data_IF_831752140222
#
_entry.id   IF_831752140222
#
_cell.length_a   1.000
_cell.length_b   1.000
_cell.length_c   1.000
_cell.angle_alpha   90.00
_cell.angle_beta   90.00
_cell.angle_gamma   90.00
#
_symmetry.space_group_name_H-M   'P 1'
#
loop_
_entity.id
_entity.type
_entity.pdbx_description
1 polymer ?
#
# COMPACT_ATOMS: atom_id res chain seq x y z
N UNK A 1 -20.04 15.56 0.70
CA UNK A 1 -19.48 16.95 0.86
C UNK A 1 -18.55 17.32 -0.40
N UNK A 2 -18.45 18.27 -1.48
CA UNK A 2 -17.67 18.50 -2.67
C UNK A 2 -16.34 19.55 -1.94
N UNK A 3 -15.28 18.21 -2.07
CA UNK A 3 -14.19 19.54 -1.62
C UNK A 3 -12.65 19.47 -2.77
N UNK A 4 -12.27 20.75 -2.91
CA UNK A 4 -11.55 21.28 -3.78
C UNK A 4 -9.68 20.49 -3.07
N UNK A 5 -9.52 19.97 -4.30
CA UNK A 5 -7.75 19.76 -3.84
C UNK A 5 -6.83 21.39 -4.17
N UNK A 6 -6.03 21.35 -3.17
CA UNK A 6 -5.08 22.54 -3.45
C UNK A 6 -4.01 22.47 -4.94
N UNK A 7 -4.58 21.73 -5.88
CA UNK A 7 -3.48 21.82 -7.10
C UNK A 7 -3.97 21.82 -8.53
N UNK A 8 -3.53 22.15 -9.29
CA UNK A 8 -4.31 22.21 -10.62
C UNK A 8 -3.95 21.03 -11.34
N UNK A 9 -5.04 20.78 -12.05
CA UNK A 9 -5.47 19.23 -12.86
C UNK A 9 -4.15 18.96 -13.56
N UNK A 10 -3.27 19.87 -14.20
CA UNK A 10 -2.23 19.44 -14.66
C UNK A 10 -1.22 19.42 -14.13
N UNK A 11 -1.07 19.83 -13.23
CA UNK A 11 0.23 19.31 -11.94
C UNK A 11 0.22 17.68 -11.86
N UNK A 12 -1.07 17.11 -11.53
CA UNK A 12 -0.92 16.08 -11.07
C UNK A 12 -1.08 15.06 -12.31
N UNK A 13 -0.93 15.64 -13.93
CA UNK A 13 -0.67 15.14 -15.10
C UNK A 13 0.57 14.80 -15.20
N UNK A 14 1.47 16.13 -14.77
CA UNK A 14 2.94 16.46 -14.84
C UNK A 14 4.10 15.60 -13.69
N UNK A 15 3.26 15.12 -12.74
CA UNK A 15 3.75 14.96 -11.20
C UNK A 15 4.78 13.71 -11.39
N UNK A 16 4.61 13.04 -12.85
CA UNK A 16 5.31 11.64 -12.85
C UNK A 16 4.55 10.79 -11.92
N UNK A 17 3.25 10.34 -12.01
CA UNK A 17 2.38 9.47 -11.31
C UNK A 17 2.85 8.31 -12.60
N UNK A 18 3.16 7.05 -11.75
CA UNK A 18 3.58 5.73 -12.64
C UNK A 18 2.25 5.72 -13.80
N UNK A 19 2.70 5.38 -14.97
CA UNK A 19 1.74 4.52 -15.75
C UNK A 19 1.91 3.12 -16.02
N UNK A 20 2.72 2.35 -14.65
CA UNK A 20 2.76 0.83 -14.80
C UNK A 20 1.18 1.07 -13.56
N UNK A 21 -0.18 -0.34 -13.93
CA UNK A 21 -0.63 -0.47 -12.92
C UNK A 21 0.10 -1.34 -11.89
N UNK A 22 1.05 -1.98 -11.83
CA UNK A 22 1.64 -2.94 -10.59
C UNK A 22 2.21 -1.80 -9.91
N UNK A 23 3.12 -0.85 -10.45
CA UNK A 23 3.42 0.28 -9.41
C UNK A 23 2.45 0.33 -8.60
N UNK A 24 1.12 1.30 -9.53
CA UNK A 24 -0.19 1.85 -8.98
C UNK A 24 -0.57 0.61 -7.56
N UNK A 25 -0.78 -0.55 -7.48
CA UNK A 25 -1.04 -1.25 -6.88
C UNK A 25 -0.03 -1.34 -5.76
N UNK A 26 0.84 -1.38 -6.13
CA UNK A 26 1.86 -1.14 -5.15
C UNK A 26 1.77 0.29 -3.97
N UNK A 27 1.73 1.48 -4.40
CA UNK A 27 1.64 2.21 -3.61
C UNK A 27 -0.20 2.07 -2.44
N UNK A 28 -1.06 1.58 -3.32
CA UNK A 28 -2.26 1.06 -2.65
C UNK A 28 -1.84 0.37 -1.17
N UNK A 29 -0.86 -0.93 -1.96
CA UNK A 29 -0.58 -2.36 -0.54
C UNK A 29 -0.18 -1.22 0.42
N UNK A 30 0.69 0.09 -0.08
CA UNK A 30 1.84 0.51 1.02
C UNK A 30 0.92 1.24 1.52
N UNK A 31 -0.06 2.06 1.81
CA UNK A 31 -1.26 2.80 2.19
C UNK A 31 -1.36 1.65 3.47
N UNK A 32 -2.34 0.90 3.41
CA UNK A 32 -2.34 -0.08 4.07
C UNK A 32 -1.22 -0.64 5.39
N UNK A 33 -0.32 -1.22 4.77
CA UNK A 33 0.91 -0.97 5.73
C UNK A 33 1.46 -0.18 6.28
N UNK A 34 1.50 0.93 5.92
CA UNK A 34 1.47 2.18 6.73
C UNK A 34 0.28 2.62 7.79
N UNK A 35 -0.51 2.48 7.59
CA UNK A 35 -1.89 2.04 8.00
C UNK A 35 -1.60 1.18 9.74
N UNK A 36 -0.70 0.29 9.73
CA UNK A 36 -0.55 -0.57 10.75
C UNK A 36 -1.09 -1.98 10.69
N UNK A 37 -1.72 -2.08 8.92
CA UNK A 37 -2.31 -3.16 8.81
C UNK A 37 -1.39 -4.83 8.46
N UNK A 38 -2.16 -5.67 9.12
CA UNK A 38 -1.74 -7.00 9.68
C UNK A 38 -2.19 -7.38 8.44
N UNK A 39 -3.03 -7.55 7.83
CA UNK A 39 -3.72 -8.43 6.94
C UNK A 39 -4.26 -7.07 5.45
N UNK A 40 -2.97 -7.44 4.13
CA UNK A 40 -3.46 -6.76 2.81
C UNK A 40 -3.94 -7.58 1.77
N UNK A 41 -5.35 -7.46 1.06
CA UNK A 41 -5.79 -8.28 0.42
C UNK A 41 -6.05 -7.42 -1.18
N UNK A 42 -5.04 -8.05 -2.59
CA UNK A 42 -5.55 -7.42 -3.72
C UNK A 42 -6.72 -8.65 -4.39
N UNK A 43 -7.93 -7.92 -5.07
CA UNK A 43 -8.72 -9.12 -5.73
C UNK A 43 -9.01 -7.97 -6.81
N UNK A 44 -9.82 -8.89 -7.66
CA UNK A 44 -10.62 -8.22 -9.02
C UNK A 44 -11.83 -8.95 -9.58
N UNK A 45 -12.76 -8.23 -9.84
CA UNK A 45 -14.02 -8.81 -11.07
C UNK A 45 -13.89 -8.46 -12.28
N UNK A 46 -14.15 -9.67 -12.96
CA UNK A 46 -14.06 -9.10 -14.50
C UNK A 46 -15.56 -9.36 -15.11
N UNK A 47 -15.75 -9.01 -16.23
CA UNK A 47 -16.96 -9.43 -17.00
C UNK A 47 -17.06 -10.32 -17.85
N UNK A 48 -17.91 -10.56 -18.55
CA UNK A 48 -17.68 -12.08 -19.58
C UNK A 48 -17.01 -11.52 -20.33
N UNK A 49 -16.35 -10.79 -20.87
CA UNK A 49 -15.25 -10.62 -22.26
C UNK A 49 -13.98 -11.04 -21.20
N UNK A 50 -13.41 -11.13 -20.06
CA UNK A 50 -12.61 -11.18 -19.74
C UNK A 50 -11.96 -10.02 -19.32
N UNK A 51 -12.24 -8.79 -19.45
CA UNK A 51 -11.75 -7.71 -18.88
C UNK A 51 -12.40 -7.52 -17.60
N UNK A 52 -11.28 -6.45 -16.97
CA UNK A 52 -11.37 -6.30 -15.80
C UNK A 52 -12.48 -5.08 -15.19
N UNK A 53 -13.25 -5.10 -14.48
CA UNK A 53 -14.07 -4.34 -13.69
C UNK A 53 -13.96 -4.04 -12.83
N UNK A 54 -13.30 -4.33 -11.68
CA UNK A 54 -13.00 -3.83 -10.67
C UNK A 54 -11.96 -4.58 -10.13
N UNK A 55 -11.20 -3.64 -9.51
CA UNK A 55 -10.22 -4.03 -8.23
C UNK A 55 -10.12 -3.75 -7.09
N UNK A 56 -9.95 -4.44 -5.98
CA UNK A 56 -10.51 -4.32 -4.81
C UNK A 56 -9.08 -4.56 -3.53
N UNK A 57 -8.84 -3.68 -3.53
CA UNK A 57 -7.74 -3.28 -2.51
C UNK A 57 -8.07 -3.07 -0.66
N UNK A 58 -8.02 -4.17 0.18
CA UNK A 58 -8.79 -4.51 1.33
C UNK A 58 -7.68 -4.59 2.52
N UNK A 59 -7.45 -3.74 3.42
CA UNK A 59 -6.76 -3.82 4.97
C UNK A 59 -7.19 -3.71 6.07
N UNK A 60 -6.82 -4.59 6.99
CA UNK A 60 -7.33 -4.36 8.12
C UNK A 60 -6.14 -3.28 9.64
N UNK A 61 -6.07 -2.47 8.41
CA UNK A 61 -5.12 -1.20 9.40
C UNK A 61 -5.93 -0.21 10.34
N UNK A 62 -5.36 1.14 10.42
CA UNK A 62 -6.37 2.09 11.60
C UNK A 62 -7.59 2.63 10.99
N UNK A 63 -7.57 2.46 9.30
CA UNK A 63 -8.43 3.41 8.95
C UNK A 63 -7.83 4.96 8.21
N UNK A 64 -8.91 5.85 7.88
CA UNK A 64 -8.14 7.29 7.39
C UNK A 64 -9.18 8.02 8.48
N UNK A 65 -8.13 8.80 8.89
CA UNK A 65 -8.63 9.52 10.33
C UNK A 65 -8.94 11.01 9.56
N UNK A 66 -10.48 11.16 9.97
CA UNK A 66 -11.31 12.09 9.11
C UNK A 66 -11.18 13.81 9.54
N UNK A 67 -10.09 13.54 10.86
CA UNK A 67 -9.81 15.21 11.44
C UNK A 67 -8.78 15.55 10.40
N UNK A 68 -8.19 14.89 10.15
CA UNK A 68 -6.54 14.99 8.99
C UNK A 68 -6.76 15.02 7.62
N UNK A 69 -8.23 14.42 6.92
CA UNK A 69 -8.53 14.17 5.49
C UNK A 69 -7.65 15.21 4.88
N UNK A 70 -8.16 16.54 4.99
CA UNK A 70 -7.54 17.62 4.48
C UNK A 70 -6.29 18.01 4.07
N UNK A 71 -5.81 17.93 5.20
CA UNK A 71 -3.83 17.67 5.34
C UNK A 71 -3.40 16.19 4.78
N UNK A 72 -3.90 15.27 4.98
CA UNK A 72 -3.58 14.09 4.15
C UNK A 72 -3.80 13.65 2.79
N UNK A 73 -5.36 13.94 2.11
CA UNK A 73 -6.22 12.93 1.58
C UNK A 73 -6.35 14.44 0.41
N UNK A 74 -6.72 15.74 0.60
CA UNK A 74 -6.73 17.24 0.22
C UNK A 74 -5.12 17.72 -0.32
N UNK A 75 -3.90 17.68 0.15
CA UNK A 75 -2.98 17.93 0.11
C UNK A 75 -1.87 16.94 -1.06
N UNK A 76 -2.19 17.21 -2.47
CA UNK A 76 -1.23 16.84 -3.06
C UNK A 76 -0.02 17.07 -3.12
N UNK A 77 1.19 16.12 -3.40
CA UNK A 77 2.52 16.27 -3.04
C UNK A 77 3.13 16.54 -1.65
N UNK A 78 2.00 17.20 -0.79
CA UNK A 78 2.34 16.82 0.76
C UNK A 78 1.80 15.89 1.58
N UNK A 79 3.22 15.89 2.21
CA UNK A 79 3.21 14.40 2.55
C UNK A 79 3.33 14.71 4.24
N UNK A 80 2.95 14.49 5.54
CA UNK A 80 3.44 14.99 7.19
C UNK A 80 4.28 13.62 7.37
N UNK A 81 4.39 12.76 6.09
CA UNK A 81 5.20 11.55 6.42
C UNK A 81 7.35 11.87 6.30
N UNK A 82 7.08 12.98 7.62
CA UNK A 82 8.94 13.87 7.62
C UNK A 82 9.36 12.98 8.86
N UNK A 83 8.83 11.87 9.68
CA UNK A 83 9.84 11.49 10.31
C UNK A 83 10.81 10.49 9.81
N UNK A 84 12.14 10.76 10.61
CA UNK A 84 12.91 9.84 9.81
C UNK A 84 13.29 8.31 9.86
N UNK A 85 12.02 7.79 10.91
CA UNK A 85 12.01 6.93 10.90
C UNK A 85 10.50 5.97 9.94
N UNK A 86 9.94 6.64 9.61
CA UNK A 86 9.34 6.33 8.39
C UNK A 86 9.89 6.35 6.81
N UNK A 87 10.54 7.51 6.59
CA UNK A 87 11.28 7.33 5.58
C UNK A 87 12.12 6.09 5.15
N UNK A 88 12.59 5.78 6.21
CA UNK A 88 12.88 3.70 6.00
C UNK A 88 12.30 3.49 5.67
N UNK A 89 10.62 3.12 6.59
CA UNK A 89 9.67 1.94 5.70
C UNK A 89 9.34 2.33 5.15
N UNK A 90 8.89 3.68 4.78
CA UNK A 90 7.45 4.19 3.41
C UNK A 90 8.72 4.55 1.93
N UNK A 91 7.92 3.57 0.95
CA UNK A 91 8.12 4.16 -0.19
C UNK A 91 7.91 5.13 -1.01
N UNK A 92 6.37 5.32 -0.15
CA UNK A 92 5.40 5.60 -0.57
C UNK A 92 5.80 6.94 -1.19
N UNK A 93 5.40 7.55 -2.80
CA UNK A 93 6.10 8.70 -3.22
C UNK A 93 4.84 10.13 -2.94
N UNK A 94 5.27 10.60 -2.09
CA UNK A 94 5.06 11.81 -1.18
C UNK A 94 3.72 12.60 -1.64
N UNK A 95 2.21 12.06 -1.53
CA UNK A 95 1.02 12.45 -1.76
C UNK A 95 0.74 12.12 -2.95
N UNK A 96 1.17 11.54 -3.79
CA UNK A 96 0.99 11.16 -4.90
C UNK A 96 -0.02 9.59 -5.04
N UNK A 97 0.55 8.53 -3.99
CA UNK A 97 -0.29 7.34 -4.20
C UNK A 97 -2.05 7.65 -4.28
N UNK A 98 -2.54 8.24 -3.43
CA UNK A 98 -4.01 7.96 -3.97
C UNK A 98 -4.01 8.45 -5.37
N UNK A 99 -3.89 8.98 -5.98
CA UNK A 99 -3.92 9.06 -7.67
C UNK A 99 -3.42 7.97 -8.64
N UNK A 100 -2.95 6.96 -8.18
CA UNK A 100 -1.96 6.47 -8.94
C UNK A 100 -3.25 5.38 -9.58
N UNK A 101 -3.95 5.33 -9.35
CA UNK A 101 -5.40 4.64 -10.12
C UNK A 101 -5.31 5.00 -11.09
N UNK A 102 -4.95 6.55 -11.76
CA UNK A 102 -5.32 7.19 -12.49
C UNK A 102 -4.99 6.55 -13.82
N UNK A 103 -3.44 5.49 -13.69
CA UNK A 103 -2.42 4.96 -14.63
C UNK A 103 -3.33 4.27 -15.42
N UNK A 104 -4.80 3.40 -14.89
CA UNK A 104 -5.05 2.38 -15.65
C UNK A 104 -6.53 2.14 -15.08
N UNK A 105 -7.06 3.38 -14.55
CA UNK A 105 -8.39 3.42 -14.05
C UNK A 105 -9.03 5.05 -13.78
N UNK A 106 -10.43 4.97 -13.93
CA UNK A 106 -11.13 6.17 -13.98
C UNK A 106 -11.52 6.66 -12.60
N UNK A 107 -11.91 5.75 -11.72
CA UNK A 107 -12.48 6.23 -10.43
C UNK A 107 -12.03 5.43 -9.37
N UNK A 108 -11.84 5.85 -8.06
CA UNK A 108 -11.19 5.10 -6.85
C UNK A 108 -12.32 5.83 -5.80
N UNK A 109 -12.89 4.75 -5.08
CA UNK A 109 -13.41 4.86 -3.63
C UNK A 109 -12.94 3.94 -2.96
N UNK A 110 -12.66 4.91 -1.71
CA UNK A 110 -12.11 4.25 -0.08
C UNK A 110 -13.12 4.39 0.78
N UNK A 111 -13.37 3.00 1.12
CA UNK A 111 -15.19 2.90 2.23
C UNK A 111 -13.42 2.60 3.79
N UNK A 112 -13.55 3.59 4.63
CA UNK A 112 -12.68 3.41 6.22
C UNK A 112 -13.70 3.59 7.14
N UNK A 113 -13.25 2.44 7.93
CA UNK A 113 -13.78 2.23 9.30
C UNK A 113 -12.69 2.59 9.99
N UNK A 114 -12.88 3.77 11.10
CA UNK A 114 -12.02 4.50 11.81
C UNK A 114 -12.26 4.43 13.07
N UNK A 115 -11.08 4.41 14.14
CA UNK A 115 -12.18 5.14 15.71
C UNK A 115 -11.33 6.31 15.79
N UNK A 116 -12.50 7.44 16.15
CA UNK A 116 -12.51 8.49 16.38
C UNK A 116 -13.13 8.71 17.91
N UNK A 117 -12.03 8.93 18.88
CA UNK A 117 -12.36 9.24 20.58
C UNK A 117 -13.03 7.62 21.27
N UNK A 118 -12.77 6.64 20.64
CA UNK A 118 -13.60 5.30 21.57
C UNK A 118 -14.57 5.17 20.41
N UNK A 119 -15.09 5.82 19.90
CA UNK A 119 -16.04 5.49 18.55
C UNK A 119 -15.72 5.11 17.29
N UNK A 120 -16.71 3.87 17.09
CA UNK A 120 -15.79 3.59 15.12
C UNK A 120 -16.98 4.29 14.50
N UNK A 121 -16.42 4.92 13.44
CA UNK A 121 -17.27 5.54 12.29
C UNK A 121 -16.80 5.21 11.16
N UNK A 122 -18.06 5.02 10.43
CA UNK A 122 -17.62 4.75 8.65
C UNK A 122 -17.98 6.16 7.69
N UNK A 123 -17.30 6.03 6.46
CA UNK A 123 -17.64 6.97 5.38
C UNK A 123 -16.36 6.84 4.08
N UNK A 124 -17.10 7.14 3.13
CA UNK A 124 -16.11 7.40 1.93
C UNK A 124 -16.17 8.60 1.47
N UNK A 125 -14.74 8.22 0.90
CA UNK A 125 -13.80 9.42 0.01
C UNK A 125 -13.54 8.96 -1.61
N UNK A 126 -14.16 9.51 -2.71
CA UNK A 126 -14.20 9.54 -3.99
C UNK A 126 -13.57 10.44 -5.00
N UNK A 127 -12.40 9.71 -5.79
CA UNK A 127 -11.58 10.85 -6.65
C UNK A 127 -12.56 10.29 -7.92
N UNK A 128 -12.42 11.44 -8.66
CA UNK A 128 -12.60 10.42 -10.64
C UNK A 128 -11.84 11.56 -11.56
N UNK A 129 -11.50 10.91 -12.58
CA UNK A 129 -10.28 11.18 -13.64
C UNK A 129 -11.25 12.35 -14.47
N UNK A 130 -12.44 12.61 -14.26
CA UNK A 130 -13.22 13.39 -14.79
C UNK A 130 -13.11 14.87 -13.90
N UNK A 131 -12.65 14.58 -13.26
CA UNK A 131 -12.55 16.13 -12.16
C UNK A 131 -11.39 15.50 -11.13
N UNK A 132 -10.08 16.05 -11.80
CA UNK A 132 -8.70 15.93 -10.81
C UNK A 132 -8.84 16.43 -9.61
N UNK A 133 -9.72 17.46 -9.57
CA UNK A 133 -9.24 18.73 -8.66
C UNK A 133 -10.50 18.68 -7.18
N UNK A 134 -10.96 17.65 -7.50
CA UNK A 134 -11.93 17.21 -5.73
C UNK A 134 -12.03 16.20 -5.78
N UNK A 135 -12.27 15.81 -4.77
CA UNK A 135 -13.17 14.42 -4.27
C UNK A 135 -14.32 14.61 -3.27
N UNK A 136 -14.77 13.85 -2.93
CA UNK A 136 -16.64 13.39 -2.08
C UNK A 136 -16.38 13.21 -1.61
N UNK A 137 -16.61 13.20 0.08
CA UNK A 137 -16.81 12.66 0.94
C UNK A 137 -18.21 12.46 1.46
N UNK A 138 -18.80 11.37 2.14
CA UNK A 138 -19.78 10.86 2.20
C UNK A 138 -19.65 11.69 3.84
N UNK A 139 -21.27 11.66 4.23
CA UNK A 139 -21.78 11.70 6.19
C UNK A 139 -20.77 10.57 6.76
N UNK A 140 -20.22 10.98 7.87
CA UNK A 140 -19.74 9.84 8.69
C UNK A 140 -20.67 8.99 9.57
N UNK A 141 -20.83 7.89 9.53
CA UNK A 141 -21.83 7.43 10.49
C UNK A 141 -21.39 6.35 11.21
N UNK A 142 -21.89 6.11 12.54
CA UNK A 142 -21.34 5.20 13.36
C UNK A 142 -21.24 3.50 13.44
N UNK A 143 -20.43 3.00 13.09
CA UNK A 143 -20.49 1.25 13.30
C UNK A 143 -19.90 0.37 14.28
N UNK A 144 -20.41 -0.75 13.98
CA UNK A 144 -19.81 -1.56 15.10
C UNK A 144 -19.07 -2.99 13.85
N UNK A 145 -17.73 -2.16 13.76
CA UNK A 145 -17.11 -3.16 12.81
C UNK A 145 -15.78 -2.82 13.37
N UNK A 146 -14.72 -3.77 13.08
CA UNK A 146 -13.42 -3.81 12.59
C UNK A 146 -12.81 -2.47 12.06
N UNK A 147 -11.62 -1.96 12.14
CA UNK A 147 -11.37 -0.73 11.67
C UNK A 147 -10.02 -1.27 10.54
N UNK A 148 -10.38 -0.43 9.42
CA UNK A 148 -9.42 -1.13 7.87
C UNK A 148 -10.24 -0.11 6.87
N UNK A 149 -9.54 0.07 5.90
CA UNK A 149 -9.85 0.93 4.34
C UNK A 149 -10.09 -0.57 3.67
N UNK A 150 -11.10 -0.18 2.92
CA UNK A 150 -11.76 -1.15 1.51
C UNK A 150 -11.67 0.06 0.45
N UNK A 151 -10.45 0.33 -0.96
CA UNK A 151 -10.19 0.88 -1.74
C UNK A 151 -10.77 0.49 -3.24
N UNK A 152 -11.99 0.32 -3.91
CA UNK A 152 -12.66 -0.18 -4.95
C UNK A 152 -12.39 0.84 -5.89
N UNK A 153 -11.79 0.20 -7.30
CA UNK A 153 -11.19 0.94 -8.37
C UNK A 153 -11.94 0.63 -9.41
N UNK A 154 -12.14 1.68 -10.13
CA UNK A 154 -13.08 0.98 -11.24
C UNK A 154 -13.33 1.91 -12.68
N UNK A 155 -13.65 1.69 -13.94
CA UNK A 155 -13.66 2.74 -14.91
C UNK A 155 -12.32 1.84 -15.53
N UNK A 156 -12.00 0.83 -15.54
CA UNK A 156 -10.46 0.23 -15.78
C UNK A 156 -10.45 -0.01 -17.65
N UNK A 157 -9.21 0.47 -17.91
CA UNK A 157 -8.44 0.52 -19.45
C UNK A 157 -7.85 -0.29 -19.26
N UNK A 158 -8.19 -1.14 -20.59
CA UNK A 158 -6.58 -2.17 -20.86
C UNK A 158 -6.55 -3.15 -20.29
N UNK A 159 -6.73 -3.70 -19.13
CA UNK A 159 -6.66 -4.79 -18.47
C UNK A 159 -7.51 -5.78 -18.49
N UNK A 160 -6.83 -7.08 -18.72
CA UNK A 160 -8.06 -8.51 -18.53
C UNK A 160 -7.58 -9.31 -17.37
N UNK A 161 -8.53 -10.33 -17.50
CA UNK A 161 -8.39 -10.77 -16.03
C UNK A 161 -7.17 -11.74 -15.70
N UNK A 162 -6.13 -11.97 -16.85
CA UNK A 162 -4.81 -12.66 -16.60
C UNK A 162 -3.60 -11.63 -16.10
N UNK A 163 -4.09 -10.17 -16.63
CA UNK A 163 -3.22 -9.44 -15.85
C UNK A 163 -3.02 -9.32 -14.46
N UNK A 164 -4.55 -9.78 -13.61
CA UNK A 164 -5.20 -9.53 -12.39
C UNK A 164 -4.40 -10.79 -11.72
N UNK A 165 -4.38 -11.65 -12.37
CA UNK A 165 -3.72 -13.39 -11.84
C UNK A 165 -3.10 -13.70 -10.76
N UNK A 166 -2.48 -14.42 -10.15
CA UNK A 166 -1.37 -14.21 -9.47
C UNK A 166 -0.24 -14.36 -10.21
N UNK A 167 -0.04 -15.17 -11.06
CA UNK A 167 1.19 -15.53 -11.89
C UNK A 167 1.94 -13.99 -12.62
N UNK A 168 0.69 -12.79 -13.00
CA UNK A 168 0.86 -11.91 -13.06
C UNK A 168 1.69 -10.68 -12.47
N UNK A 169 0.91 -10.92 -11.39
CA UNK A 169 1.26 -9.76 -9.66
C UNK A 169 2.40 -10.53 -8.64
N UNK A 170 2.53 -11.37 -8.56
CA UNK A 170 3.61 -12.38 -7.86
C UNK A 170 4.61 -11.75 -7.93
N UNK A 171 5.49 -11.68 -9.03
CA UNK A 171 6.64 -11.70 -8.98
C UNK A 171 7.30 -9.97 -8.90
N UNK A 172 6.55 -9.17 -9.08
CA UNK A 172 6.76 -7.76 -9.04
C UNK A 172 6.01 -7.22 -7.42
N UNK A 173 4.88 -7.51 -6.98
CA UNK A 173 4.75 -7.38 -5.76
C UNK A 173 5.62 -8.42 -5.03
N UNK A 174 6.35 -9.04 -5.14
CA UNK A 174 7.78 -9.73 -4.47
C UNK A 174 9.02 -9.00 -4.23
N UNK A 175 9.05 -8.40 -5.59
CA UNK A 175 9.98 -7.83 -5.57
C UNK A 175 10.19 -6.57 -4.66
N UNK A 176 9.04 -6.08 -4.10
CA UNK A 176 8.57 -4.30 -3.98
C UNK A 176 8.19 -4.88 -2.24
N UNK A 177 7.97 -6.16 -1.60
CA UNK A 177 7.07 -6.38 0.01
C UNK A 177 8.06 -7.57 0.24
N UNK A 178 8.70 -8.08 -0.04
CA UNK A 178 9.47 -9.70 0.25
C UNK A 178 9.89 -9.18 1.74
N UNK A 179 10.76 -7.80 1.57
CA UNK A 179 11.66 -7.40 2.47
C UNK A 179 10.61 -7.08 3.76
N UNK A 180 9.82 -6.55 2.95
CA UNK A 180 8.67 -5.79 4.64
C UNK A 180 8.04 -6.95 5.00
N UNK A 181 7.66 -7.91 4.59
CA UNK A 181 6.81 -9.36 4.82
C UNK A 181 7.93 -10.11 5.63
N UNK A 182 8.89 -10.23 5.23
CA UNK A 182 9.84 -10.79 5.75
C UNK A 182 10.29 -10.58 7.73
N UNK A 183 10.81 -9.29 7.35
CA UNK A 183 10.64 -7.85 8.39
C UNK A 183 9.73 -8.10 9.59
N UNK A 184 8.74 -8.12 9.10
CA UNK A 184 7.20 -8.20 9.74
C UNK A 184 6.79 -10.11 9.85
N UNK A 185 7.40 -10.70 9.47
CA UNK A 185 6.86 -12.20 9.65
C UNK A 185 6.36 -12.76 11.09
N UNK A 186 6.86 -12.41 11.85
CA UNK A 186 6.94 -12.12 13.53
C UNK A 186 5.06 -11.96 14.09
N UNK A 187 4.17 -11.29 13.49
CA UNK A 187 3.82 -9.87 13.51
C UNK A 187 2.61 -10.84 12.71
N UNK A 188 2.66 -11.79 11.97
CA UNK A 188 1.95 -12.75 10.99
C UNK A 188 1.32 -11.74 9.91
N UNK A 189 2.15 -10.45 9.35
CA UNK A 189 2.11 -9.60 8.07
C UNK A 189 1.74 -10.47 7.21
N UNK A 190 0.69 -10.09 6.27
CA UNK A 190 0.78 -11.08 5.20
C UNK A 190 -0.03 -10.17 3.88
N UNK A 191 0.10 -10.56 2.67
CA UNK A 191 -0.74 -9.95 1.15
C UNK A 191 -0.93 -11.11 0.75
N UNK A 192 -2.16 -10.89 0.37
CA UNK A 192 -2.90 -11.84 -0.72
C UNK A 192 -3.37 -11.07 -2.01
N UNK A 193 -3.10 -12.15 -2.81
CA UNK A 193 -3.71 -12.16 -4.26
C UNK A 193 -4.57 -12.93 -4.44
N UNK A 194 -5.49 -12.32 -4.48
CA UNK A 194 -6.98 -13.59 -4.84
C UNK A 194 -7.47 -14.80 -4.18
N UNK A 195 -7.02 -14.60 -2.82
CA UNK A 195 -7.24 -15.31 -1.87
C UNK A 195 -5.80 -16.23 -1.47
N UNK A 196 -4.83 -16.40 -2.67
CA UNK A 196 -3.36 -16.80 -2.30
C UNK A 196 -2.44 -15.83 -1.49
N UNK A 197 -2.07 -16.44 -0.29
CA UNK A 197 -0.92 -15.42 -0.06
C UNK A 197 0.17 -15.51 -0.84
N UNK A 198 0.95 -14.66 -0.70
CA UNK A 198 2.62 -13.98 -1.32
C UNK A 198 3.81 -14.63 -0.18
N UNK A 199 3.76 -16.06 -0.84
CA UNK A 199 5.17 -16.66 0.00
C UNK A 199 6.30 -15.89 -0.70
N UNK A 200 7.10 -15.45 0.40
CA UNK A 200 8.27 -14.84 0.17
C UNK A 200 9.33 -15.62 0.64
N UNK A 201 9.07 -16.47 1.12
CA UNK A 201 9.97 -17.23 1.79
C UNK A 201 10.96 -18.28 0.47
N UNK A 202 10.26 -18.56 0.03
CA UNK A 202 10.34 -19.32 -1.47
C UNK A 202 11.37 -18.25 -2.50
N UNK A 203 11.58 -16.94 -2.17
CA UNK A 203 12.95 -15.87 -2.57
C UNK A 203 13.74 -16.43 -1.61
N UNK A 204 14.34 -16.18 -0.66
CA UNK A 204 15.20 -16.54 0.02
C UNK A 204 15.95 -17.71 -0.15
N UNK A 205 17.54 -17.39 -0.24
CA UNK A 205 18.40 -18.31 0.15
C UNK A 205 18.98 -18.93 1.18
N UNK A 206 18.25 -19.86 1.61
CA UNK A 206 18.49 -20.45 2.77
C UNK A 206 19.81 -20.69 3.03
N UNK A 207 20.64 -21.26 2.01
CA UNK A 207 22.10 -21.74 2.50
C UNK A 207 22.64 -21.09 2.55
N UNK A 208 22.35 -19.37 1.89
CA UNK A 208 23.42 -18.74 1.97
C UNK A 208 23.47 -17.37 2.54
N UNK A 209 22.11 -17.83 3.52
CA UNK A 209 21.64 -16.54 4.57
C UNK A 209 22.03 -17.22 5.98
N UNK A 210 22.85 -16.05 6.61
CA UNK A 210 23.31 -16.43 7.58
C UNK A 210 23.19 -15.44 8.95
N UNK A 211 23.05 -15.76 10.06
CA UNK A 211 22.86 -15.43 11.55
C UNK A 211 23.94 -15.62 11.83
N UNK A 212 24.80 -14.34 12.99
CA UNK A 212 25.82 -14.34 13.84
C UNK A 212 25.66 -13.44 14.80
N UNK A 213 25.56 -13.90 16.10
CA UNK A 213 25.92 -12.76 17.06
C UNK A 213 27.45 -12.47 17.44
N UNK A 214 27.36 -10.59 17.57
CA UNK A 214 28.41 -10.08 17.18
C UNK A 214 28.22 -9.40 19.05
N UNK A 215 29.75 -9.10 19.22
CA UNK A 215 29.31 -7.65 20.29
C UNK A 215 30.34 -6.94 20.11
N UNK A 216 29.76 -5.94 20.53
CA UNK A 216 30.17 -4.44 20.08
C UNK A 216 30.08 -3.62 21.89
N UNK A 217 31.00 -2.99 22.04
CA UNK A 217 31.27 -1.47 23.40
C UNK A 217 30.26 -2.74 24.46
N UNK A 218 30.27 -3.70 24.74
CA UNK A 218 29.84 -4.44 25.66
C UNK A 218 28.01 -5.23 25.51
N UNK A 219 27.78 -4.84 24.19
CA UNK A 219 26.11 -4.70 23.87
C UNK A 219 26.47 -6.34 22.83
N UNK A 220 25.50 -6.91 22.75
CA UNK A 220 25.38 -7.72 21.76
C UNK A 220 24.11 -7.97 20.69
N UNK A 221 24.97 -7.98 19.87
CA UNK A 221 23.73 -7.82 18.46
C UNK A 221 23.41 -9.19 17.57
N UNK A 222 22.37 -9.41 16.98
CA UNK A 222 21.86 -10.84 16.28
C UNK A 222 22.39 -9.92 14.85
N UNK A 223 23.02 -10.25 14.09
CA UNK A 223 22.99 -9.51 12.38
C UNK A 223 22.57 -10.89 11.69
N UNK A 224 21.96 -10.90 10.86
CA UNK A 224 21.12 -11.58 9.87
C UNK A 224 21.41 -11.26 8.78
N UNK A 225 22.12 -11.94 7.68
CA UNK A 225 22.34 -11.52 6.43
C UNK A 225 21.21 -12.53 5.47
N UNK A 226 20.16 -11.67 4.80
CA UNK A 226 19.43 -12.63 4.14
C UNK A 226 19.74 -12.71 2.33
N UNK A 227 19.92 -13.53 1.99
CA UNK A 227 20.32 -13.86 0.42
C UNK A 227 19.10 -13.77 -0.61
N UNK A 228 18.65 -13.14 -1.12
CA UNK A 228 17.80 -13.44 -2.26
C UNK A 228 18.14 -14.67 -3.12
N UNK A 229 17.77 -15.35 -3.72
CA UNK A 229 17.85 -16.01 -4.84
C UNK A 229 17.80 -15.16 -6.44
N UNK A 230 16.96 -14.39 -6.28
CA UNK A 230 17.13 -13.80 -7.31
C UNK A 230 17.35 -12.49 -7.07
N UNK A 231 17.86 -11.67 -8.30
CA UNK A 231 18.38 -10.14 -8.10
C UNK A 231 16.90 -9.41 -7.54
N UNK A 232 16.36 -8.96 -6.79
CA UNK A 232 15.13 -8.26 -5.80
C UNK A 232 15.50 -6.65 -6.62
N UNK A 233 16.41 -6.29 -6.50
CA UNK A 233 17.14 -4.76 -7.18
C UNK A 233 18.61 -4.91 -7.67
N UNK A 234 18.97 -3.94 -8.67
CA UNK A 234 20.11 -3.80 -8.90
C UNK A 234 21.00 -3.08 -7.98
N UNK A 235 21.92 -3.48 -7.29
CA UNK A 235 22.76 -2.88 -6.80
C UNK A 235 23.18 -2.31 -5.49
N UNK A 236 21.90 -2.82 -4.53
CA UNK A 236 21.71 -2.12 -3.36
C UNK A 236 21.81 -3.26 -2.64
N UNK A 237 22.39 -2.92 -1.19
CA UNK A 237 22.08 -3.51 0.47
C UNK A 237 21.75 -3.00 0.91
N UNK A 238 20.62 -3.44 1.79
CA UNK A 238 19.45 -2.79 2.91
C UNK A 238 19.93 -3.12 3.69
N UNK A 239 20.02 -2.14 4.60
CA UNK A 239 20.10 -2.17 6.20
C UNK A 239 18.90 -1.85 6.90
N UNK A 240 18.57 -2.78 7.72
CA UNK A 240 17.30 -2.52 8.48
C UNK A 240 17.81 -2.59 10.29
N UNK A 241 17.59 -1.74 10.96
CA UNK A 241 17.82 -1.57 12.56
C UNK A 241 16.65 -2.23 13.02
N UNK A 242 16.74 -3.31 13.43
CA UNK A 242 15.26 -3.93 14.42
C UNK A 242 15.33 -3.26 15.72
N UNK A 243 14.74 -2.20 16.44
CA UNK A 243 14.13 -2.14 16.99
C UNK A 243 14.45 -1.85 18.57
N UNK A 244 14.60 -3.42 18.35
CA UNK A 244 14.10 -4.71 19.39
C UNK A 244 15.64 -4.87 20.19
N UNK A 245 16.51 -4.00 20.18
CA UNK A 245 17.77 -4.51 21.39
C UNK A 245 18.12 -3.29 21.61
N UNK A 246 17.04 -3.42 23.19
CA UNK A 246 17.06 -3.09 24.20
C UNK A 246 17.52 -3.79 25.69
#
# INVERSE_FOLDING_TARGET
>A
MKKELCVKSQSIETSGITKDYKEALCEYIWNGFEANAVHVSVNFTSNSLEGVESVIIQDDGDGICLETIDDTFGAFLASNKNSLSLQLKSKANKGKGRFSCYAFARRAVWETVVDSNGKKITYSISINSENKNEYDISEPTPIDANTGTVVTITGIDNLQQEDMAYEALNESLLKTFAWYLYLNRNKGVSLTINGIVIDFTEYIDAEASITKNIQVDGNNFSVTLIVWKEKIRENFCSYYLDEVCK
#
